data_IF_925416273105
#
_entry.id   IF_925416273105
#
_cell.length_a   1.000
_cell.length_b   1.000
_cell.length_c   1.000
_cell.angle_alpha   90.00
_cell.angle_beta   90.00
_cell.angle_gamma   90.00
#
_symmetry.space_group_name_H-M   'P 1'
#
loop_
_entity.id
_entity.type
_entity.pdbx_description
1 polymer ?
#
# COMPACT_ATOMS: atom_id res chain seq x y z
N UNK A 1 6.78 -0.76 29.69
CA UNK A 1 5.49 -1.09 29.15
C UNK A 1 5.57 -2.20 28.47
N UNK A 2 4.89 -3.42 28.80
CA UNK A 2 4.84 -4.79 28.07
C UNK A 2 3.11 -5.01 27.37
N UNK A 3 3.50 -5.47 25.86
CA UNK A 3 2.70 -6.37 25.24
C UNK A 3 1.43 -7.51 26.26
N UNK A 4 0.22 -7.57 26.07
CA UNK A 4 -0.08 -8.32 27.03
C UNK A 4 -1.18 -9.01 25.85
N UNK A 5 -1.57 -8.29 24.88
CA UNK A 5 -2.48 -9.87 23.86
C UNK A 5 -1.84 -8.82 22.19
N UNK A 6 -1.99 -10.10 21.12
CA UNK A 6 -1.85 -9.80 20.17
C UNK A 6 -3.16 -10.41 19.51
N UNK A 7 -4.14 -9.42 18.45
CA UNK A 7 -5.52 -9.94 17.98
C UNK A 7 -5.55 -9.88 16.87
N UNK A 8 -5.50 -10.93 15.86
CA UNK A 8 -5.59 -10.74 14.25
C UNK A 8 -6.99 -10.88 14.18
N UNK A 9 -7.26 -9.91 13.82
CA UNK A 9 -8.81 -10.20 13.76
C UNK A 9 -9.89 -10.00 12.09
N UNK A 10 -10.48 -11.07 11.63
CA UNK A 10 -10.15 -11.15 10.07
C UNK A 10 -11.60 -10.58 9.57
N UNK A 11 -11.86 -9.55 9.31
CA UNK A 11 -13.23 -9.10 8.25
C UNK A 11 -13.33 -9.58 6.92
N UNK A 12 -14.20 -9.73 6.51
CA UNK A 12 -14.55 -10.13 5.04
C UNK A 12 -16.27 -10.04 5.00
N UNK A 13 -16.21 -9.44 3.65
CA UNK A 13 -18.03 -8.91 3.37
C UNK A 13 -18.40 -10.31 2.85
N UNK A 14 -19.79 -10.27 3.03
CA UNK A 14 -20.17 -11.77 2.42
C UNK A 14 -20.41 -12.10 1.39
N UNK A 15 -20.55 -10.84 -0.08
CA UNK A 15 -20.41 -11.31 -1.09
C UNK A 15 -18.80 -11.11 -1.58
N UNK A 16 -18.18 -12.39 -2.19
CA UNK A 16 -16.62 -12.08 -2.67
C UNK A 16 -16.98 -12.24 -4.24
N UNK A 17 -16.37 -11.23 -4.75
CA UNK A 17 -16.49 -11.35 -6.28
C UNK A 17 -15.43 -11.37 -6.52
N UNK A 18 -14.35 -12.25 -7.36
CA UNK A 18 -13.34 -12.74 -8.04
C UNK A 18 -12.85 -11.43 -8.90
N UNK A 19 -13.07 -10.29 -8.48
CA UNK A 19 -12.58 -8.82 -9.38
C UNK A 19 -10.61 -8.31 -8.34
N UNK A 20 -9.62 -8.09 -9.34
CA UNK A 20 -9.22 -7.27 -8.65
C UNK A 20 -9.38 -6.08 -8.14
N UNK A 21 -10.74 -5.24 -8.19
CA UNK A 21 -11.14 -4.44 -7.67
C UNK A 21 -11.70 -4.16 -6.07
N UNK A 22 -11.35 -3.48 -5.22
CA UNK A 22 -11.60 -3.15 -4.01
C UNK A 22 -11.30 -4.23 -2.80
N UNK A 23 -11.76 -4.30 -1.43
CA UNK A 23 -11.23 -4.50 -0.05
C UNK A 23 -12.61 -5.09 0.24
N UNK A 24 -12.40 -7.04 -0.11
CA UNK A 24 -13.70 -7.71 0.25
C UNK A 24 -13.23 -8.43 1.16
N UNK A 25 -11.77 -8.37 2.30
CA UNK A 25 -11.29 -9.17 2.89
C UNK A 25 -10.06 -8.99 3.62
N UNK A 26 -9.84 -8.47 4.85
CA UNK A 26 -8.91 -7.63 5.57
C UNK A 26 -8.56 -8.70 6.99
N UNK A 27 -7.40 -8.12 7.22
CA UNK A 27 -6.59 -8.69 8.62
C UNK A 27 -6.48 -7.47 9.34
N UNK A 28 -7.37 -7.07 10.18
CA UNK A 28 -6.95 -6.19 11.36
C UNK A 28 -5.98 -7.13 12.40
N UNK A 29 -4.81 -6.01 13.09
CA UNK A 29 -4.12 -6.71 13.83
C UNK A 29 -4.33 -5.51 15.02
N UNK A 30 -5.00 -5.78 16.39
CA UNK A 30 -4.96 -5.06 17.46
C UNK A 30 -3.46 -5.50 18.50
N UNK A 31 -2.60 -4.73 19.48
CA UNK A 31 -1.91 -4.86 19.94
C UNK A 31 -2.27 -4.32 21.42
N UNK A 32 -2.32 -5.04 22.63
CA UNK A 32 -2.79 -4.64 23.75
C UNK A 32 -1.77 -4.54 24.47
N UNK A 33 -1.41 -3.41 25.51
CA UNK A 33 -0.68 -3.29 26.58
C UNK A 33 -1.17 -2.90 27.82
N UNK A 34 0.09 -3.53 28.94
CA UNK A 34 -0.24 -3.38 30.43
C UNK A 34 -0.62 -1.98 31.21
N UNK A 35 -0.25 -0.98 29.75
CA UNK A 35 -0.79 0.56 30.40
C UNK A 35 -1.98 0.93 29.77
N UNK A 36 -2.56 0.02 28.88
CA UNK A 36 -4.27 -0.28 28.63
C UNK A 36 -4.33 0.76 27.32
N UNK A 37 -2.94 1.01 26.49
CA UNK A 37 -2.63 0.99 25.26
C UNK A 37 -2.93 0.19 24.18
N UNK A 38 -4.12 0.51 23.13
CA UNK A 38 -4.16 -0.31 22.08
C UNK A 38 -3.87 0.11 21.14
N UNK A 39 -2.90 -0.44 20.03
CA UNK A 39 -2.51 -0.14 18.29
C UNK A 39 -3.44 -0.72 17.49
N UNK A 40 -3.34 -0.30 16.63
CA UNK A 40 -4.00 -0.98 15.66
C UNK A 40 -3.26 -0.65 14.20
N UNK A 41 -2.98 -2.46 13.16
CA UNK A 41 -2.74 -2.12 12.10
C UNK A 41 -3.63 -3.01 11.54
N UNK A 42 -2.99 -3.25 9.73
CA UNK A 42 -3.42 -4.13 8.69
C UNK A 42 -2.62 -4.85 7.96
N UNK A 43 -3.17 -6.01 7.50
CA UNK A 43 -2.35 -6.69 6.71
C UNK A 43 -3.18 -6.87 4.92
N UNK A 44 -2.73 -6.45 3.90
CA UNK A 44 -3.51 -6.62 3.12
C UNK A 44 -3.07 -7.93 2.14
N UNK A 45 -3.36 -9.02 2.50
CA UNK A 45 -2.86 -10.44 2.12
C UNK A 45 -3.99 -11.16 2.04
N UNK A 46 -3.99 -12.55 1.94
CA UNK A 46 -4.61 -13.53 1.94
C UNK A 46 -4.80 -13.63 3.61
N UNK A 47 -6.10 -13.21 4.38
CA UNK A 47 -6.15 -12.97 6.07
C UNK A 47 -6.22 -14.48 6.59
N UNK A 48 -6.69 -15.62 6.00
CA UNK A 48 -6.17 -16.87 6.84
C UNK A 48 -4.83 -17.39 7.18
N UNK A 49 -3.91 -17.12 6.00
CA UNK A 49 -2.95 -17.52 6.21
C UNK A 49 -1.92 -16.42 7.13
N UNK A 50 -2.08 -14.95 6.92
CA UNK A 50 -1.58 -14.27 7.62
C UNK A 50 -2.08 -14.48 9.14
N UNK A 51 -2.96 -14.48 9.27
CA UNK A 51 -4.30 -15.15 10.71
C UNK A 51 -3.15 -15.89 11.41
N UNK A 52 -2.64 -17.44 10.21
CA UNK A 52 -2.17 -18.51 10.93
C UNK A 52 -0.72 -18.10 11.39
N UNK A 53 0.06 -17.21 10.38
CA UNK A 53 1.20 -16.46 11.25
C UNK A 53 1.12 -15.77 12.05
N UNK A 54 0.07 -15.53 12.88
CA UNK A 54 0.18 -15.18 14.24
C UNK A 54 -0.14 -16.18 15.28
N UNK A 55 -1.20 -16.53 14.87
CA UNK A 55 -1.64 -17.92 16.02
C UNK A 55 -0.58 -19.33 16.09
N UNK A 56 0.03 -19.50 15.19
CA UNK A 56 0.87 -20.73 15.09
C UNK A 56 1.93 -21.28 16.25
N UNK A 57 1.68 -21.89 17.04
CA UNK A 57 2.10 -22.32 18.10
C UNK A 57 3.61 -22.69 17.73
N UNK A 58 4.50 -22.11 18.65
CA UNK A 58 5.67 -22.35 18.52
C UNK A 58 5.98 -23.76 19.03
N UNK A 59 6.43 -24.59 17.63
CA UNK A 59 7.06 -25.78 17.21
C UNK A 59 8.37 -26.54 17.50
N UNK A 60 9.18 -25.36 17.49
CA UNK A 60 10.80 -25.02 17.82
C UNK A 60 11.56 -23.76 17.68
N UNK A 61 13.13 -23.49 17.88
CA UNK A 61 13.59 -22.65 17.73
C UNK A 61 13.38 -21.60 16.34
N UNK A 62 12.76 -20.70 16.63
CA UNK A 62 12.64 -20.20 15.22
C UNK A 62 11.62 -20.25 14.06
N UNK A 63 10.25 -20.76 14.57
CA UNK A 63 9.10 -21.78 14.52
C UNK A 63 8.12 -21.45 15.16
N UNK A 64 7.67 -20.24 15.21
CA UNK A 64 6.37 -19.72 16.50
C UNK A 64 5.71 -18.32 15.72
N UNK A 65 4.55 -18.57 15.69
CA UNK A 65 3.77 -17.67 15.47
C UNK A 65 3.73 -15.96 16.28
N UNK A 66 3.77 -14.91 15.48
CA UNK A 66 3.75 -13.53 15.81
C UNK A 66 3.42 -13.26 17.33
N UNK A 67 2.35 -13.52 17.51
CA UNK A 67 1.63 -13.44 19.26
C UNK A 67 2.85 -13.80 19.86
N UNK A 68 3.30 -15.45 20.01
CA UNK A 68 4.21 -15.83 20.62
C UNK A 68 5.48 -14.82 20.72
N UNK A 69 6.01 -14.35 19.76
CA UNK A 69 7.51 -13.45 19.59
C UNK A 69 7.03 -11.74 20.51
N UNK A 70 6.02 -11.57 20.23
CA UNK A 70 5.71 -10.54 20.72
C UNK A 70 5.58 -10.17 22.37
N UNK A 71 4.23 -11.24 22.99
CA UNK A 71 4.12 -11.10 24.10
C UNK A 71 4.75 -11.23 25.26
N UNK A 72 4.92 -9.69 26.61
CA UNK A 72 5.64 -9.56 27.35
C UNK A 72 6.76 -8.64 26.73
N UNK A 73 6.80 -8.69 25.31
CA UNK A 73 8.23 -7.48 25.03
C UNK A 73 7.49 -5.88 25.10
N UNK A 74 8.57 -5.32 25.26
CA UNK A 74 8.07 -3.53 25.23
C UNK A 74 8.16 -2.93 23.61
N UNK A 75 6.64 -2.55 23.45
CA UNK A 75 6.41 -2.02 21.72
C UNK A 75 7.18 -0.92 21.64
N UNK A 76 7.66 0.27 22.45
CA UNK A 76 8.50 1.40 22.24
C UNK A 76 9.47 1.77 21.34
N UNK A 77 9.86 0.19 21.09
CA UNK A 77 11.04 0.20 19.67
C UNK A 77 10.14 -0.85 18.66
N UNK A 78 9.76 -0.02 17.92
CA UNK A 78 9.04 -0.82 16.80
C UNK A 78 10.09 -1.97 15.50
N UNK A 79 11.41 -0.91 15.95
CA UNK A 79 12.43 -1.46 14.55
C UNK A 79 12.72 -2.88 15.05
N UNK A 80 13.39 -2.71 16.52
CA UNK A 80 14.16 -4.19 16.88
C UNK A 80 13.18 -5.05 16.80
N UNK A 81 11.53 -4.85 17.45
CA UNK A 81 10.48 -6.10 16.98
C UNK A 81 10.62 -6.47 15.73
N UNK A 82 10.15 -5.56 14.78
CA UNK A 82 10.58 -6.05 13.49
C UNK A 82 11.75 -6.58 13.18
N UNK A 83 12.97 -6.39 13.91
CA UNK A 83 13.81 -7.67 13.08
C UNK A 83 13.89 -8.71 13.83
N UNK A 84 13.58 -8.48 15.19
CA UNK A 84 13.01 -9.68 15.66
C UNK A 84 12.00 -10.60 15.00
N UNK A 85 10.90 -10.07 14.57
CA UNK A 85 9.67 -10.94 14.27
C UNK A 85 10.36 -11.78 13.33
N UNK A 86 11.06 -10.75 12.10
CA UNK A 86 11.66 -11.45 10.94
C UNK A 86 12.44 -12.62 11.29
N UNK A 87 13.56 -12.28 12.13
CA UNK A 87 14.50 -13.26 12.40
C UNK A 87 13.64 -14.59 12.69
N UNK A 88 13.05 -14.26 13.95
CA UNK A 88 12.66 -15.63 14.13
C UNK A 88 11.32 -16.55 13.57
N UNK A 89 10.76 -16.08 12.60
CA UNK A 89 9.88 -16.15 11.16
C UNK A 89 10.95 -16.36 9.92
N UNK A 90 12.05 -16.37 9.58
CA UNK A 90 12.95 -16.13 8.71
C UNK A 90 12.81 -17.66 8.24
N UNK A 91 12.61 -18.82 9.00
CA UNK A 91 12.98 -19.98 8.66
C UNK A 91 11.90 -20.91 7.80
N UNK A 92 10.32 -19.49 7.46
CA UNK A 92 8.87 -20.40 7.31
C UNK A 92 8.53 -18.80 6.60
N UNK A 93 9.29 -17.51 6.56
CA UNK A 93 8.47 -16.55 6.00
C UNK A 93 9.36 -15.67 5.71
N UNK A 94 10.58 -15.71 4.92
CA UNK A 94 11.56 -14.71 4.92
C UNK A 94 10.93 -13.70 3.77
N UNK A 95 9.95 -14.15 2.98
CA UNK A 95 9.25 -13.34 1.73
C UNK A 95 7.76 -13.66 2.36
N UNK A 96 6.67 -13.14 1.33
CA UNK A 96 5.13 -13.55 1.20
C UNK A 96 4.55 -13.50 2.78
N UNK A 97 3.53 -14.39 3.10
CA UNK A 97 2.70 -14.27 4.00
C UNK A 97 3.45 -13.87 5.43
N UNK A 98 4.28 -13.84 5.87
CA UNK A 98 4.79 -13.65 7.70
C UNK A 98 5.52 -12.14 7.37
N UNK A 99 6.02 -11.53 6.21
CA UNK A 99 6.03 -10.82 5.86
C UNK A 99 4.83 -9.61 5.69
N UNK A 100 4.59 -9.81 5.27
CA UNK A 100 3.06 -9.64 5.57
C UNK A 100 2.19 -9.15 6.72
N UNK A 101 2.03 -10.57 8.13
CA UNK A 101 1.69 -10.34 8.89
C UNK A 101 2.38 -9.58 9.47
N UNK A 102 4.02 -9.24 9.50
CA UNK A 102 4.78 -8.42 10.46
C UNK A 102 4.18 -6.84 9.90
N UNK A 103 3.99 -6.69 8.90
CA UNK A 103 3.33 -5.26 8.29
C UNK A 103 2.30 -5.02 9.22
N UNK A 104 1.39 -5.78 9.57
CA UNK A 104 0.22 -5.51 10.19
C UNK A 104 0.64 -5.17 11.93
N UNK A 105 1.61 -5.98 12.12
CA UNK A 105 1.86 -5.84 13.99
C UNK A 105 2.75 -4.63 13.89
N UNK A 106 3.99 -4.20 13.00
CA UNK A 106 4.92 -3.14 12.88
C UNK A 106 3.79 -2.15 12.74
N UNK A 107 2.68 -1.57 12.42
CA UNK A 107 2.05 -0.41 12.23
C UNK A 107 1.36 -0.17 13.48
N UNK A 108 0.68 -1.27 14.11
CA UNK A 108 0.63 -1.58 15.32
C UNK A 108 1.22 -1.05 16.49
N UNK A 109 2.33 -1.41 16.40
CA UNK A 109 3.72 -1.08 17.05
C UNK A 109 3.60 0.52 17.42
N UNK A 110 3.89 0.72 15.84
CA UNK A 110 4.17 2.55 15.86
C UNK A 110 3.08 3.19 15.83
N UNK A 111 1.13 3.06 16.00
CA UNK A 111 0.88 3.17 16.40
C UNK A 111 0.46 3.71 17.99
N UNK A 112 1.28 2.16 18.65
CA UNK A 112 1.54 2.46 20.69
C UNK A 112 2.05 3.45 20.52
N UNK A 113 3.44 3.17 20.14
CA UNK A 113 4.37 4.76 20.43
C UNK A 113 4.29 6.25 19.76
N UNK A 114 3.56 6.34 19.31
CA UNK A 114 2.70 7.27 18.91
C UNK A 114 1.97 8.44 20.22
N UNK A 115 1.26 7.04 20.65
CA UNK A 115 0.11 6.57 21.41
C UNK A 115 1.02 7.11 22.94
N UNK A 116 1.75 7.11 23.48
CA UNK A 116 3.08 6.76 24.26
C UNK A 116 3.08 7.97 24.42
N UNK A 117 4.15 8.60 23.38
CA UNK A 117 4.67 9.21 22.85
C UNK A 117 3.69 11.07 22.86
N UNK A 118 2.54 10.62 22.57
CA UNK A 118 1.13 11.84 22.68
C UNK A 118 1.72 12.74 21.13
N UNK A 119 2.36 11.76 20.36
CA UNK A 119 2.62 12.11 18.85
C UNK A 119 2.45 11.89 17.85
N UNK A 120 1.68 12.16 16.42
CA UNK A 120 1.29 11.27 15.26
C UNK A 120 2.71 10.49 14.93
N UNK A 121 2.51 9.49 14.42
CA UNK A 121 2.98 8.40 13.68
C UNK A 121 4.15 9.82 12.85
N UNK A 122 3.86 10.48 11.84
CA UNK A 122 4.42 11.07 11.03
C UNK A 122 5.60 11.67 11.70
N UNK A 123 5.60 12.20 12.98
CA UNK A 123 6.54 12.98 13.82
C UNK A 123 7.55 12.07 14.33
N UNK A 124 7.51 10.66 14.32
CA UNK A 124 8.01 9.95 15.09
C UNK A 124 8.99 9.36 13.38
N UNK A 125 8.92 9.48 12.15
CA UNK A 125 9.53 9.04 11.04
C UNK A 125 9.98 10.24 10.88
N UNK A 126 10.42 11.07 11.49
CA UNK A 126 10.80 12.34 11.09
C UNK A 126 10.20 13.49 10.21
N UNK A 127 8.86 13.26 9.97
CA UNK A 127 8.14 14.47 9.14
C UNK A 127 7.82 15.69 10.45
N UNK A 128 6.90 16.80 10.21
CA UNK A 128 6.44 16.83 8.68
C UNK A 128 6.92 17.50 7.97
N UNK A 129 6.88 17.14 6.60
CA UNK A 129 7.25 17.89 5.49
C UNK A 129 6.09 18.52 4.87
N UNK A 130 4.61 17.83 4.72
CA UNK A 130 3.35 18.29 4.78
C UNK A 130 2.52 17.63 5.82
N UNK A 131 1.40 18.54 5.63
CA UNK A 131 0.08 18.26 6.35
C UNK A 131 -1.18 17.92 5.42
N UNK A 132 -1.09 17.61 4.15
CA UNK A 132 -1.66 16.95 4.05
C UNK A 132 -1.11 16.68 2.23
N UNK A 133 -1.91 15.33 1.89
CA UNK A 133 -1.19 14.66 1.11
C UNK A 133 -2.07 14.56 -0.52
N UNK A 134 -1.80 14.72 -1.91
CA UNK A 134 -2.09 15.16 -2.74
C UNK A 134 -2.24 13.44 -3.27
N UNK A 135 -4.03 13.21 -3.57
CA UNK A 135 -4.61 11.83 -3.81
C UNK A 135 -4.51 11.83 -5.46
N UNK A 136 -4.69 10.08 -5.86
CA UNK A 136 -4.42 10.42 -7.62
C UNK A 136 -5.93 9.48 -7.12
N UNK A 137 -6.50 9.04 -8.03
CA UNK A 137 -7.97 7.88 -8.25
C UNK A 137 -7.29 7.17 -8.73
N UNK A 138 -7.71 5.85 -8.17
CA UNK A 138 -7.16 4.37 -8.67
C UNK A 138 -8.56 3.79 -8.95
N UNK A 139 -8.12 3.12 -10.04
CA UNK A 139 -9.74 2.20 -10.78
C UNK A 139 -9.14 1.53 -11.67
N UNK A 140 -10.02 0.41 -12.29
CA UNK A 140 -10.23 -0.34 -13.07
C UNK A 140 -10.41 0.35 -14.78
N UNK A 141 -9.70 0.22 -15.51
CA UNK A 141 -10.37 0.60 -16.90
C UNK A 141 -12.21 0.08 -17.50
N UNK A 142 -12.72 0.97 -17.92
CA UNK A 142 -13.72 1.16 -17.92
C UNK A 142 -14.15 0.09 -19.16
N UNK A 143 -14.57 -0.95 -19.38
CA UNK A 143 -15.31 -1.95 -20.24
C UNK A 143 -14.96 -1.31 -21.71
N UNK A 144 -14.98 0.13 -22.35
CA UNK A 144 -14.93 0.90 -23.23
C UNK A 144 -14.44 2.12 -23.25
N UNK A 145 -13.77 2.49 -24.04
CA UNK A 145 -12.75 3.83 -24.31
C UNK A 145 -13.82 5.06 -23.23
N UNK A 146 -15.39 4.73 -23.78
CA UNK A 146 -16.47 5.78 -23.46
C UNK A 146 -16.49 5.98 -21.58
N UNK A 147 -16.65 4.27 -21.34
CA UNK A 147 -16.96 4.27 -20.32
C UNK A 147 -15.84 4.44 -19.01
N UNK A 148 -14.25 4.44 -20.19
CA UNK A 148 -13.16 5.29 -18.96
C UNK A 148 -13.03 6.65 -19.17
N UNK A 149 -13.51 7.42 -20.18
CA UNK A 149 -13.69 8.28 -20.27
C UNK A 149 -14.80 9.14 -19.18
N UNK A 150 -15.74 8.65 -18.84
CA UNK A 150 -16.53 8.49 -18.12
C UNK A 150 -16.37 8.79 -16.58
N UNK A 151 -15.36 7.68 -16.22
CA UNK A 151 -14.55 7.31 -14.90
C UNK A 151 -13.48 8.73 -14.90
N UNK A 152 -13.05 8.70 -15.46
CA UNK A 152 -12.16 10.52 -15.72
C UNK A 152 -12.91 11.38 -15.58
N UNK A 153 -14.11 11.71 -15.94
CA UNK A 153 -15.15 12.86 -15.57
C UNK A 153 -15.35 13.17 -14.32
N UNK A 154 -15.57 11.82 -13.84
CA UNK A 154 -16.12 12.01 -12.10
C UNK A 154 -15.03 12.04 -11.16
N UNK A 155 -13.58 11.75 -12.19
CA UNK A 155 -12.77 12.17 -11.11
C UNK A 155 -11.58 14.21 -11.36
N UNK A 156 -12.44 14.18 -12.52
CA UNK A 156 -12.21 16.25 -13.04
C UNK A 156 -13.21 16.81 -11.63
N UNK A 157 -14.63 15.96 -11.68
CA UNK A 157 -15.49 16.71 -11.27
C UNK A 157 -15.58 16.35 -9.24
N UNK A 158 -14.69 15.64 -9.49
CA UNK A 158 -14.09 15.60 -7.81
C UNK A 158 -12.66 16.49 -7.11
N UNK A 159 -12.22 16.93 -7.97
CA UNK A 159 -10.82 17.88 -7.70
C UNK A 159 -9.76 17.28 -8.05
N UNK A 160 -9.85 16.16 -8.50
CA UNK A 160 -8.55 15.29 -8.18
C UNK A 160 -7.51 15.37 -9.49
N UNK A 161 -6.81 15.76 -9.68
CA UNK A 161 -5.33 16.16 -10.19
C UNK A 161 -4.31 15.13 -10.72
N UNK A 162 -4.98 13.73 -10.35
CA UNK A 162 -4.20 13.15 -10.83
C UNK A 162 -4.63 11.65 -10.94
N UNK A 163 -5.03 10.79 -11.82
CA UNK A 163 -5.29 9.54 -11.87
C UNK A 163 -4.67 8.23 -12.78
N UNK A 164 -4.89 7.05 -12.85
CA UNK A 164 -4.73 5.93 -12.68
C UNK A 164 -5.12 4.83 -12.68
N UNK A 165 -5.61 4.12 -13.86
CA UNK A 165 -5.92 3.10 -14.76
C UNK A 165 -5.42 2.03 -15.50
N UNK A 166 -5.72 0.73 -14.69
CA UNK A 166 -5.16 -0.59 -14.59
C UNK A 166 -6.22 -1.85 -15.31
N UNK A 167 -5.79 -2.46 -15.55
CA UNK A 167 -6.19 -3.83 -15.15
C UNK A 167 -7.99 -3.94 -16.73
N UNK A 168 -8.21 -4.89 -16.40
CA UNK A 168 -9.83 -4.66 -17.41
C UNK A 168 -9.34 -5.05 -18.96
N UNK A 169 -9.72 -4.45 -19.84
CA UNK A 169 -9.47 -4.86 -20.96
C UNK A 169 -8.35 -4.37 -21.63
N UNK A 170 -7.13 -3.60 -20.81
CA UNK A 170 -5.89 -3.26 -21.03
C UNK A 170 -4.95 -4.18 -21.05
N UNK A 171 -3.94 -4.12 -21.89
CA UNK A 171 -2.44 -4.83 -21.49
C UNK A 171 -2.87 -6.11 -22.71
N UNK A 172 -3.92 -6.12 -23.03
CA UNK A 172 -3.59 -7.55 -24.43
C UNK A 172 -3.80 -7.19 -25.83
N UNK A 173 -4.04 -5.97 -26.63
CA UNK A 173 -4.53 -5.36 -27.86
C UNK A 173 -3.55 -3.94 -27.88
N UNK A 174 -2.57 -3.69 -28.55
CA UNK A 174 -2.27 -2.26 -28.40
C UNK A 174 -3.24 -1.37 -28.99
N UNK A 175 -4.24 -1.52 -29.89
CA UNK A 175 -5.25 -0.21 -30.18
C UNK A 175 -6.21 -0.20 -28.89
N UNK A 176 -6.37 -1.18 -28.80
CA UNK A 176 -7.37 -0.69 -27.47
C UNK A 176 -6.94 -0.24 -26.27
N UNK A 177 -5.27 -0.63 -25.91
CA UNK A 177 -4.69 0.27 -24.76
C UNK A 177 -4.39 1.79 -25.00
N UNK A 178 -4.22 2.09 -26.36
CA UNK A 178 -4.31 2.93 -26.89
C UNK A 178 -5.51 3.94 -26.58
N UNK A 179 -6.50 3.54 -27.33
CA UNK A 179 -7.95 3.88 -27.24
C UNK A 179 -8.36 4.07 -26.12
N UNK A 180 -7.94 3.41 -25.01
CA UNK A 180 -8.25 3.54 -23.58
C UNK A 180 -7.59 4.99 -22.60
N UNK A 181 -6.24 4.50 -23.00
CA UNK A 181 -5.44 5.75 -22.51
C UNK A 181 -5.77 6.97 -23.38
N UNK A 182 -5.76 6.93 -24.31
CA UNK A 182 -6.54 8.81 -25.43
C UNK A 182 -7.33 8.77 -25.15
N UNK A 183 -8.78 8.10 -23.95
CA UNK A 183 -9.96 8.40 -23.73
C UNK A 183 -9.65 9.15 -22.40
N UNK A 184 -9.03 8.51 -21.62
CA UNK A 184 -8.70 9.31 -20.18
C UNK A 184 -8.12 10.47 -20.42
N UNK A 185 -7.04 10.56 -21.39
CA UNK A 185 -6.28 11.66 -21.51
C UNK A 185 -7.15 13.09 -22.10
N UNK A 186 -7.81 12.69 -23.00
CA UNK A 186 -8.67 13.82 -23.90
C UNK A 186 -9.77 14.26 -22.62
N UNK A 187 -10.04 13.73 -21.63
CA UNK A 187 -10.86 14.45 -20.55
C UNK A 187 -9.70 14.32 -19.37
N UNK A 188 -9.05 14.06 -19.32
CA UNK A 188 -8.07 14.93 -18.26
C UNK A 188 -7.17 16.02 -18.29
N UNK A 189 -7.24 15.57 -20.09
CA UNK A 189 -5.94 17.17 -20.13
C UNK A 189 -4.68 17.25 -20.09
N UNK A 190 -4.18 18.10 -20.38
CA UNK A 190 -3.00 18.41 -20.12
C UNK A 190 -2.08 18.65 -19.01
N UNK A 191 -3.20 18.87 -17.77
CA UNK A 191 -2.62 19.33 -16.39
C UNK A 191 -2.99 18.58 -15.40
N UNK A 192 -3.19 17.13 -16.03
CA UNK A 192 -3.27 16.55 -14.95
C UNK A 192 -2.55 15.33 -15.02
N UNK A 193 -2.10 14.61 -14.12
CA UNK A 193 -1.08 13.28 -13.98
C UNK A 193 -2.35 12.26 -14.82
N UNK A 194 -1.59 11.50 -15.28
CA UNK A 194 -2.22 9.94 -16.18
C UNK A 194 -1.50 9.02 -15.49
N UNK A 195 -1.51 7.89 -15.09
CA UNK A 195 -0.54 7.16 -14.89
C UNK A 195 -1.65 5.63 -15.35
N UNK A 196 -0.76 4.58 -15.70
CA UNK A 196 -0.98 3.27 -16.40
C UNK A 196 -0.81 2.11 -15.73
N UNK A 197 -1.49 1.21 -15.07
CA UNK A 197 -1.00 -0.03 -14.29
C UNK A 197 -1.14 -1.06 -15.75
N UNK A 198 -0.22 -1.71 -15.91
CA UNK A 198 -0.23 -3.26 -16.84
C UNK A 198 -0.68 -4.65 -16.15
N UNK A 199 -0.17 -4.57 -14.57
CA UNK A 199 -0.73 -5.67 -13.87
C UNK A 199 0.11 -6.76 -14.68
N UNK A 200 1.11 -7.44 -14.33
CA UNK A 200 2.12 -8.00 -15.01
C UNK A 200 1.72 -8.47 -16.40
N UNK A 201 1.30 -7.53 -17.26
CA UNK A 201 0.60 -8.31 -18.53
C UNK A 201 1.38 -8.41 -19.86
N UNK A 202 3.14 -8.55 -19.48
CA UNK A 202 3.71 -8.37 -20.90
C UNK A 202 5.43 -9.02 -20.32
N UNK A 203 6.25 -9.46 -21.34
CA UNK A 203 7.37 -9.70 -21.43
C UNK A 203 8.02 -7.96 -21.87
N UNK A 204 9.25 -8.25 -21.65
CA UNK A 204 10.29 -6.74 -21.85
C UNK A 204 10.09 -6.24 -23.23
N UNK A 205 9.95 -7.07 -24.34
CA UNK A 205 9.86 -6.23 -25.65
C UNK A 205 8.40 -5.83 -25.71
N UNK A 206 7.62 -6.32 -25.41
CA UNK A 206 6.26 -5.83 -25.49
C UNK A 206 5.96 -4.82 -24.66
N UNK A 207 6.89 -4.78 -23.45
CA UNK A 207 6.91 -3.31 -22.99
C UNK A 207 7.56 -2.34 -22.98
N UNK A 208 8.62 -2.66 -23.58
CA UNK A 208 8.93 -1.03 -24.27
C UNK A 208 8.44 -1.11 -25.41
N UNK A 209 7.89 -1.74 -26.15
CA UNK A 209 6.84 -1.21 -27.28
C UNK A 209 5.85 0.06 -26.43
N UNK A 210 5.01 -1.09 -25.45
CA UNK A 210 3.89 -0.26 -25.17
C UNK A 210 3.85 0.84 -24.34
N UNK A 211 5.22 1.59 -24.28
CA UNK A 211 6.04 2.52 -23.25
C UNK A 211 5.79 3.17 -24.95
N UNK A 212 6.39 3.15 -25.85
CA UNK A 212 7.05 4.05 -26.93
C UNK A 212 5.55 4.27 -27.55
N UNK A 213 4.64 3.66 -27.54
CA UNK A 213 2.97 3.74 -27.82
C UNK A 213 2.48 4.54 -26.74
N UNK A 214 2.28 4.73 -25.70
CA UNK A 214 1.85 5.25 -24.83
C UNK A 214 2.41 7.18 -24.58
N UNK A 215 3.95 6.65 -25.10
CA UNK A 215 4.97 7.63 -24.57
C UNK A 215 4.04 9.30 -25.33
N UNK A 216 3.23 9.64 -26.12
CA UNK A 216 2.90 10.91 -26.51
C UNK A 216 1.96 11.10 -25.96
N UNK A 217 1.15 10.42 -24.93
CA UNK A 217 -0.20 10.64 -24.26
C UNK A 217 0.98 11.06 -23.10
N UNK A 218 2.07 11.29 -22.54
CA UNK A 218 2.52 11.60 -21.74
C UNK A 218 2.00 11.22 -20.59
N UNK A 219 2.06 9.69 -20.07
CA UNK A 219 1.85 9.19 -18.79
C UNK A 219 2.61 9.48 -18.04
N UNK A 220 2.45 9.68 -16.47
CA UNK A 220 3.71 10.17 -15.40
C UNK A 220 4.43 8.48 -14.93
N UNK A 221 3.84 7.24 -15.50
CA UNK A 221 4.37 6.37 -15.06
C UNK A 221 3.68 4.49 -16.02
N UNK A 222 4.38 4.14 -15.97
CA UNK A 222 3.83 2.76 -16.31
C UNK A 222 3.93 1.90 -15.45
N UNK A 223 3.12 1.46 -14.54
CA UNK A 223 3.18 0.44 -13.78
C UNK A 223 3.07 -1.07 -13.99
N UNK A 224 3.75 -1.26 -13.34
CA UNK A 224 4.24 -3.34 -13.20
C UNK A 224 3.86 -3.93 -14.53
N UNK A 225 4.81 -3.58 -15.46
CA UNK A 225 4.42 -3.80 -16.89
C UNK A 225 4.98 -5.70 -16.87
N UNK A 226 5.63 -6.24 -15.63
CA UNK A 226 6.61 -7.11 -15.77
C UNK A 226 6.11 -8.11 -14.92
N UNK A 227 6.26 -9.03 -14.97
CA UNK A 227 6.13 -10.47 -13.74
C UNK A 227 7.32 -9.22 -12.87
N UNK A 228 6.87 -9.53 -11.31
CA UNK A 228 7.84 -9.06 -10.15
C UNK A 228 9.70 -9.53 -10.26
N UNK A 229 9.45 -10.71 -10.90
CA UNK A 229 10.33 -11.63 -10.51
C UNK A 229 11.32 -11.78 -11.57
N UNK A 230 10.96 -11.20 -12.95
CA UNK A 230 11.80 -10.47 -13.87
C UNK A 230 12.62 -8.98 -13.50
N UNK A 231 13.39 -9.20 -12.80
CA UNK A 231 14.63 -7.99 -12.13
C UNK A 231 15.47 -7.78 -13.61
N UNK A 232 15.89 -8.60 -14.13
CA UNK A 232 16.92 -8.25 -15.39
C UNK A 232 15.91 -7.60 -16.28
N UNK A 233 14.47 -8.10 -16.93
CA UNK A 233 13.68 -7.72 -17.01
C UNK A 233 13.07 -6.04 -17.25
N UNK A 234 13.18 -5.34 -15.79
CA UNK A 234 13.07 -4.50 -15.02
C UNK A 234 14.63 -3.35 -15.92
N UNK A 235 15.48 -4.10 -15.31
CA UNK A 235 16.72 -3.56 -15.76
C UNK A 235 17.10 -3.16 -17.45
N UNK A 236 16.34 -3.67 -18.10
CA UNK A 236 16.37 -3.52 -19.28
C UNK A 236 15.17 -2.20 -19.63
N UNK A 237 14.05 -2.50 -19.32
CA UNK A 237 13.06 -1.71 -19.71
C UNK A 237 13.38 -0.23 -18.98
N UNK A 238 13.94 -0.17 -18.02
CA UNK A 238 13.88 1.06 -16.95
C UNK A 238 15.28 1.93 -17.90
N UNK A 239 15.80 1.20 -18.82
CA UNK A 239 17.01 1.37 -19.46
C UNK A 239 16.69 2.36 -20.66
N UNK A 240 15.50 1.48 -21.61
CA UNK A 240 14.76 2.10 -22.72
C UNK A 240 13.44 2.38 -23.21
N UNK A 241 12.77 2.96 -22.13
CA UNK A 241 11.69 3.34 -21.76
C UNK A 241 11.67 4.76 -21.73
N UNK A 242 10.99 4.99 -22.63
CA UNK A 242 10.19 6.52 -22.75
C UNK A 242 9.49 7.41 -21.68
N UNK A 243 8.63 6.30 -21.14
CA UNK A 243 7.66 6.89 -19.67
C UNK A 243 8.85 6.52 -18.65
N UNK A 244 8.50 6.68 -17.74
CA UNK A 244 8.57 6.28 -16.48
C UNK A 244 7.97 5.18 -16.00
N UNK A 245 8.99 4.04 -15.25
CA UNK A 245 8.13 2.56 -14.68
C UNK A 245 8.33 2.44 -13.13
N UNK A 246 6.98 2.25 -12.99
CA UNK A 246 6.92 1.91 -11.30
C UNK A 246 6.56 0.90 -11.31
N UNK A 247 6.80 0.28 -10.21
CA UNK A 247 6.98 -1.60 -9.26
C UNK A 247 7.13 -1.23 -7.83
N UNK A 248 6.46 -2.09 -7.48
CA UNK A 248 6.69 -2.74 -6.09
C UNK A 248 5.65 -2.83 -4.93
N UNK A 249 4.38 -2.90 -5.19
CA UNK A 249 3.35 -3.19 -4.59
C UNK A 249 3.65 -4.35 -3.72
N UNK A 250 3.83 -5.56 -4.65
CA UNK A 250 4.35 -6.91 -4.23
C UNK A 250 5.56 -7.39 -4.04
N UNK A 251 6.02 -6.06 -3.78
CA UNK A 251 7.86 -6.49 -3.27
C UNK A 251 7.50 -6.40 -1.65
N UNK A 252 8.83 -6.89 -1.13
CA UNK A 252 8.41 -7.06 0.35
C UNK A 252 9.77 -6.53 1.30
N UNK A 253 10.18 -6.07 2.57
CA UNK A 253 11.18 -6.03 2.99
C UNK A 253 12.07 -4.93 1.96
N UNK A 254 13.09 -4.24 2.52
CA UNK A 254 14.14 -3.31 2.21
C UNK A 254 15.03 -3.83 1.42
N UNK A 255 15.49 -5.39 1.39
CA UNK A 255 15.88 -6.01 0.33
C UNK A 255 15.57 -6.15 -1.25
N UNK A 256 13.94 -6.11 -1.29
CA UNK A 256 13.44 -6.34 -2.37
C UNK A 256 13.93 -4.95 -3.22
N UNK A 257 13.41 -4.31 -2.43
CA UNK A 257 13.52 -2.38 -2.92
C UNK A 257 14.41 -1.97 -3.26
N UNK A 258 15.85 -2.81 -2.65
CA UNK A 258 17.08 -2.33 -2.57
C UNK A 258 17.48 -2.49 -4.15
N UNK A 259 16.91 -3.67 -4.45
CA UNK A 259 17.26 -4.31 -5.50
C UNK A 259 16.15 -3.50 -6.77
N UNK A 260 15.60 -3.24 -6.78
CA UNK A 260 14.31 -2.56 -7.49
C UNK A 260 15.18 -1.06 -7.57
N UNK A 261 15.29 -0.67 -6.78
CA UNK A 261 15.98 0.71 -6.97
C UNK A 261 17.18 0.32 -8.21
N UNK A 262 18.17 -0.49 -7.31
CA UNK A 262 19.38 -0.91 -8.34
C UNK A 262 19.15 -1.32 -9.98
N UNK A 263 17.89 -1.69 -10.13
CA UNK A 263 17.14 -1.96 -11.50
C UNK A 263 17.27 -0.74 -11.88
N UNK A 264 16.93 0.13 -11.64
CA UNK A 264 16.66 1.86 -12.40
C UNK A 264 15.14 1.73 -12.26
N UNK A 265 14.09 1.00 -11.49
CA UNK A 265 12.88 1.78 -11.53
C UNK A 265 12.60 3.21 -11.08
N UNK A 266 11.91 3.84 -11.63
CA UNK A 266 11.80 5.32 -11.69
C UNK A 266 11.10 5.73 -10.38
N UNK A 267 9.57 5.01 -9.92
CA UNK A 267 9.04 4.77 -9.08
C UNK A 267 8.57 3.68 -8.46
N UNK A 268 8.87 4.07 -6.77
CA UNK A 268 8.68 2.89 -5.98
C UNK A 268 7.75 2.87 -5.27
N UNK A 269 6.78 1.72 -5.68
CA UNK A 269 5.35 1.46 -4.30
C UNK A 269 4.98 0.32 -3.90
N UNK A 270 5.99 0.74 -2.53
CA UNK A 270 5.52 -0.48 -1.24
C UNK A 270 4.55 -0.49 -0.69
N UNK A 271 3.85 -1.24 -0.26
CA UNK A 271 2.29 -1.08 0.44
C UNK A 271 2.72 -1.29 1.56
N UNK A 272 2.39 -0.47 2.46
CA UNK A 272 2.61 -0.10 3.84
C UNK A 272 2.18 -1.44 4.36
N UNK A 273 0.93 -2.11 4.34
CA UNK A 273 0.19 -2.77 4.91
C UNK A 273 0.79 -4.81 4.63
N UNK A 274 1.71 -4.28 3.06
CA UNK A 274 2.17 -5.80 2.98
C UNK A 274 3.67 -5.92 2.82
N UNK A 275 3.97 -4.76 2.53
CA UNK A 275 6.00 -4.66 2.46
C UNK A 275 6.23 -5.04 4.04
N UNK A 276 6.26 -4.91 4.86
CA UNK A 276 6.75 -5.17 5.92
C UNK A 276 6.53 -3.87 7.58
N UNK A 277 5.69 -3.13 6.46
CA UNK A 277 5.12 -1.75 8.03
C UNK A 277 5.87 -0.69 7.36
N UNK A 278 5.62 0.08 8.27
CA UNK A 278 6.65 1.29 8.36
C UNK A 278 7.87 1.84 8.50
N UNK A 279 8.36 0.59 9.27
CA UNK A 279 9.87 0.79 9.70
C UNK A 279 10.63 0.17 8.26
N UNK A 280 9.70 -0.70 7.25
CA UNK A 280 10.62 -1.03 5.58
C UNK A 280 10.15 0.13 5.33
N UNK A 281 9.13 1.12 5.41
CA UNK A 281 8.78 2.35 4.37
C UNK A 281 9.63 3.14 4.52
N UNK A 282 10.13 3.31 6.26
CA UNK A 282 11.05 4.24 6.21
C UNK A 282 12.65 4.12 5.33
N UNK A 283 12.90 3.11 5.68
CA UNK A 283 14.54 2.74 4.74
C UNK A 283 13.94 2.78 3.76
N UNK A 284 12.87 2.42 2.78
CA UNK A 284 12.47 2.67 1.66
C UNK A 284 12.58 4.08 0.86
N UNK A 285 12.08 5.01 1.64
CA UNK A 285 11.89 6.49 1.40
C UNK A 285 13.34 6.74 1.23
N UNK A 286 14.03 6.96 2.47
CA UNK A 286 15.27 6.97 2.57
C UNK A 286 16.70 6.37 1.43
N UNK A 287 15.81 5.02 0.63
CA UNK A 287 17.22 4.74 -0.42
C UNK A 287 16.26 5.41 -1.73
N UNK A 288 15.51 5.66 -1.82
CA UNK A 288 14.31 6.37 -2.57
C UNK A 288 15.21 8.09 -2.93
N UNK A 289 15.13 8.88 -1.70
CA UNK A 289 16.04 9.94 -1.56
C UNK A 289 17.43 9.76 -1.90
N UNK A 290 18.35 8.68 -1.38
CA UNK A 290 19.33 8.76 -2.11
C UNK A 290 20.00 8.33 -3.67
N UNK A 291 19.30 7.83 -3.87
CA UNK A 291 18.86 7.54 -5.68
C UNK A 291 18.60 8.44 -6.59
N UNK A 292 17.51 9.47 -5.83
CA UNK A 292 16.40 10.57 -6.69
C UNK A 292 15.89 9.45 -6.94
N UNK A 293 15.02 8.21 -6.69
CA UNK A 293 13.29 7.53 -6.77
C UNK A 293 12.68 8.32 -6.22
N UNK A 294 11.83 8.22 -7.17
CA UNK A 294 10.52 8.67 -6.63
C UNK A 294 9.55 7.69 -5.62
N UNK A 295 9.15 8.06 -4.47
CA UNK A 295 8.38 6.87 -3.29
C UNK A 295 7.17 7.49 -3.40
N UNK A 296 5.93 6.23 -3.79
CA UNK A 296 4.70 6.41 -4.06
C UNK A 296 4.21 5.41 -3.24
N UNK A 297 3.33 5.32 -1.93
CA UNK A 297 2.91 4.08 -1.53
C UNK A 297 1.34 3.53 -2.67
N UNK A 298 1.70 2.39 -2.97
CA UNK A 298 0.58 1.89 -3.58
C UNK A 298 -0.52 0.90 -1.81
N UNK A 299 -1.79 1.98 -2.27
CA UNK A 299 -2.53 1.83 -0.80
C UNK A 299 -4.09 1.03 -1.78
N UNK A 300 -4.53 0.75 -1.40
CA UNK A 300 -6.00 -0.27 -2.15
C UNK A 300 -6.49 -1.17 -1.05
N UNK A 301 -6.72 -0.84 -0.19
CA UNK A 301 -7.17 -1.35 0.97
C UNK A 301 -7.95 -0.29 1.98
N UNK A 302 -7.66 -0.78 3.06
CA UNK A 302 -9.24 0.22 4.11
C UNK A 302 -8.54 1.38 4.75
N UNK A 303 -9.00 2.07 5.35
CA UNK A 303 -8.74 3.86 5.70
C UNK A 303 -7.18 3.41 6.71
N UNK A 304 -6.65 2.35 7.60
CA UNK A 304 -6.12 1.95 8.08
C UNK A 304 -4.59 2.10 7.15
N UNK A 305 -4.65 1.36 6.40
CA UNK A 305 -3.46 1.47 5.13
C UNK A 305 -3.58 2.85 4.47
N UNK A 306 -4.41 3.10 4.15
CA UNK A 306 -4.46 4.99 3.56
C UNK A 306 -3.86 5.65 4.68
N UNK A 307 -4.07 5.55 6.38
CA UNK A 307 -3.83 6.32 7.79
C UNK A 307 -2.32 6.17 7.31
N UNK A 308 -1.72 4.81 7.38
CA UNK A 308 -0.26 4.39 7.31
C UNK A 308 0.44 5.23 6.31
N UNK A 309 -0.56 4.81 5.36
CA UNK A 309 0.50 5.63 4.24
C UNK A 309 0.32 6.99 3.89
N UNK A 310 -0.34 8.01 4.53
CA UNK A 310 -0.33 9.32 4.42
C UNK A 310 0.47 9.45 5.77
N UNK A 311 0.84 9.03 6.68
CA UNK A 311 1.70 9.21 7.73
C UNK A 311 3.11 9.34 7.18
N UNK A 312 3.09 8.04 6.39
CA UNK A 312 4.84 7.68 5.77
C UNK A 312 4.75 9.02 4.59
N UNK A 313 4.20 9.30 3.62
CA UNK A 313 3.99 10.48 2.78
C UNK A 313 4.20 11.59 3.16
N UNK A 314 3.95 11.97 4.61
CA UNK A 314 4.38 13.19 5.11
C UNK A 314 5.63 13.13 5.64
N UNK A 315 6.28 12.32 6.36
CA UNK A 315 7.66 11.81 6.46
C UNK A 315 8.75 12.01 5.34
N UNK A 316 8.37 11.43 4.22
CA UNK A 316 9.35 11.59 2.92
C UNK A 316 9.19 13.19 2.93
N UNK A 317 10.48 13.30 2.22
CA UNK A 317 10.61 15.20 1.78
C UNK A 317 9.93 15.48 0.48
N UNK A 318 10.52 14.49 -0.40
CA UNK A 318 9.03 14.64 -1.68
C UNK A 318 8.25 13.31 -1.81
N UNK A 319 7.10 13.49 -0.50
CA UNK A 319 6.27 12.38 -0.72
C UNK A 319 5.21 13.05 -1.21
N UNK A 320 4.58 13.36 -2.30
CA UNK A 320 3.77 14.43 -2.62
C UNK A 320 2.14 13.62 -3.01
N UNK A 321 2.38 12.16 -3.44
CA UNK A 321 1.38 11.55 -3.76
C UNK A 321 0.87 9.99 -2.95
N UNK A 322 -0.58 10.22 -2.93
CA UNK A 322 -1.14 8.72 -1.97
C UNK A 322 -1.85 8.53 -2.91
N UNK A 323 -2.24 7.10 -3.36
CA UNK A 323 -3.40 6.11 -3.90
C UNK A 323 -4.26 6.11 -3.17
N UNK A 324 -5.55 6.74 -4.18
CA UNK A 324 -7.16 6.78 -3.45
C UNK A 324 -7.85 6.17 -4.30
N UNK A 325 -8.49 4.91 -3.89
CA UNK A 325 -9.27 4.15 -4.62
C UNK A 325 -10.58 4.60 -4.33
N UNK A 326 -10.99 4.55 -5.79
CA UNK A 326 -12.32 5.09 -5.08
C UNK A 326 -13.81 4.07 -5.52
N UNK A 327 -13.19 2.72 -5.39
CA UNK A 327 -14.40 2.02 -5.46
C UNK A 327 -14.67 1.93 -3.90
N UNK A 328 -16.10 1.81 -3.56
CA UNK A 328 -16.74 1.55 -2.35
C UNK A 328 -16.64 0.13 -2.29
N UNK A 329 -15.99 0.28 -1.12
CA UNK A 329 -16.39 -1.31 -0.36
C UNK A 329 -16.36 -1.04 1.57
N UNK A 330 -17.44 -1.51 2.00
CA UNK A 330 -17.92 -1.27 3.11
C UNK A 330 -16.58 -1.12 4.59
N UNK A 331 -15.63 -2.30 4.45
CA UNK A 331 -14.04 -2.46 4.93
C UNK A 331 -13.40 -1.11 4.48
N UNK A 332 -13.30 -0.67 3.36
CA UNK A 332 -12.42 0.87 2.99
C UNK A 332 -13.12 2.25 3.50
N UNK A 333 -14.39 2.15 3.76
CA UNK A 333 -14.77 3.15 4.19
C UNK A 333 -15.58 3.32 5.25
N UNK A 334 -15.96 2.14 5.88
CA UNK A 334 -16.95 2.40 7.01
C UNK A 334 -15.52 1.65 8.55
N UNK A 335 -14.76 1.22 8.37
CA UNK A 335 -13.95 0.39 9.18
C UNK A 335 -13.35 1.51 10.22
N UNK A 336 -12.90 2.54 9.34
CA UNK A 336 -12.10 4.07 10.08
C UNK A 336 -13.44 4.77 10.29
N UNK A 337 -13.72 5.15 11.30
CA UNK A 337 -14.93 6.33 12.11
C UNK A 337 -14.33 7.66 11.32
N UNK A 338 -13.16 7.94 11.66
CA UNK A 338 -12.57 9.51 11.24
C UNK A 338 -11.92 9.29 10.28
N UNK A 339 -12.14 8.44 9.17
CA UNK A 339 -10.95 8.41 7.68
C UNK A 339 -11.12 10.19 7.36
N UNK A 340 -10.09 10.40 7.16
CA UNK A 340 -9.96 11.63 6.57
C UNK A 340 -10.46 12.07 5.20
N UNK A 341 -11.09 12.91 4.63
CA UNK A 341 -11.82 13.26 3.45
C UNK A 341 -10.62 13.90 2.77
N UNK A 342 -11.34 13.66 1.21
CA UNK A 342 -10.91 14.01 0.17
C UNK A 342 -11.34 15.33 0.03
N UNK A 343 -10.74 16.37 0.13
CA UNK A 343 -10.69 17.96 -0.14
C UNK A 343 -9.54 18.64 -1.27
N UNK A 344 -10.10 19.00 -2.53
CA UNK A 344 -9.67 19.61 -3.32
C UNK A 344 -8.57 18.70 -3.94
N UNK A 345 -8.82 17.59 -4.55
CA UNK A 345 -7.95 16.53 -4.39
C UNK A 345 -6.50 16.08 -3.31
N UNK A 346 -6.76 16.49 -2.29
CA UNK A 346 -6.17 16.26 -1.62
C UNK A 346 -6.62 15.43 -0.35
N UNK A 347 -5.97 14.60 0.80
CA UNK A 347 -6.20 14.28 1.74
C UNK A 347 -5.28 14.54 3.10
N UNK A 348 -6.10 15.30 4.39
CA UNK A 348 -5.65 15.71 5.28
C UNK A 348 -4.75 14.57 6.09
N UNK A 349 -3.77 14.37 6.55
CA UNK A 349 -2.56 13.55 7.24
C UNK A 349 -3.36 14.14 8.42
N UNK A 350 -3.97 12.91 9.77
CA UNK A 350 -4.21 12.79 10.85
C UNK A 350 -2.98 13.12 12.10
N UNK A 351 -3.58 14.51 13.11
CA UNK A 351 -2.47 14.66 13.92
C UNK A 351 -2.95 14.57 15.44
N UNK A 352 -3.66 13.61 15.56
CA UNK A 352 -3.65 12.73 17.17
C UNK A 352 -2.59 11.82 16.77
N UNK A 353 -2.70 11.55 18.61
CA UNK A 353 -1.90 10.81 18.86
C UNK A 353 -1.36 8.98 17.91
N UNK A 354 -0.50 8.66 17.59
CA UNK A 354 -0.42 7.61 16.90
C UNK A 354 -0.88 7.68 15.43
N UNK A 355 -1.69 6.39 14.75
CA UNK A 355 -2.25 6.87 13.57
C UNK A 355 -3.34 7.84 13.69
N UNK A 356 -3.69 8.50 14.56
CA UNK A 356 -4.53 9.16 15.09
C UNK A 356 -6.46 8.86 14.22
N UNK A 357 -6.56 7.63 14.51
CA UNK A 357 -7.92 6.84 14.34
C UNK A 357 -8.55 5.98 15.11
N UNK A 358 -10.01 5.99 14.97
CA UNK A 358 -10.78 5.29 15.36
C UNK A 358 -11.51 4.25 15.17
N UNK A 359 -11.77 2.89 15.18
CA UNK A 359 -12.10 2.04 14.31
C UNK A 359 -13.74 2.31 14.74
N UNK A 360 -14.50 1.68 13.89
CA UNK A 360 -16.11 1.25 14.03
C UNK A 360 -16.25 -0.28 14.44
N UNK A 361 -16.49 -0.79 16.30
CA UNK A 361 -16.71 -1.58 16.61
C UNK A 361 -17.96 -2.40 15.93
N UNK A 362 -19.13 -1.52 15.59
CA UNK A 362 -19.85 -2.40 15.16
C UNK A 362 -19.79 -2.92 13.64
N UNK A 363 -18.85 -2.17 12.59
CA UNK A 363 -18.64 -2.77 11.16
C UNK A 363 -17.67 -4.13 11.65
N UNK A 364 -17.02 -3.92 12.12
CA UNK A 364 -15.96 -4.99 12.83
C UNK A 364 -16.64 -6.24 13.61
N UNK A 365 -17.91 -5.87 14.39
CA UNK A 365 -18.73 -7.19 14.65
C UNK A 365 -19.46 -7.89 13.81
N UNK A 366 -19.97 -6.80 12.52
CA UNK A 366 -20.87 -6.88 11.07
C UNK A 366 -19.98 -8.20 10.00
N UNK A 367 -19.09 -7.24 9.79
CA UNK A 367 -17.74 -8.13 8.73
C UNK A 367 -16.89 -9.68 9.33
N UNK A 368 -16.71 -9.47 10.98
CA UNK A 368 -15.78 -10.31 11.51
C UNK A 368 -16.08 -12.05 11.32
N UNK A 369 -15.22 -12.29 10.73
CA UNK A 369 -15.64 -13.83 10.52
C UNK A 369 -15.23 -14.81 11.69
N UNK A 370 -16.06 -15.63 11.54
CA UNK A 370 -16.11 -16.69 13.11
C UNK A 370 -14.90 -17.53 13.23
N UNK A 371 -14.30 -17.85 14.22
CA UNK A 371 -13.22 -18.89 14.28
C UNK A 371 -13.34 -20.08 14.25
#
# INVERSE_FOLDING_TARGET
MKITAVEPIHLRVPVVEAIPDGTLDVLVVRIHTDAGLTGVGEVTSHSYVCKACFEAPRSAARRHGLTSILLGEDPLDPVRLWEKMYYETNRYGRRGAAIHAISGADIALWDIKGQAEGKPVYELLGGPHRTTVRAYASVLFGETPAATAALAREFVDLGLTAAKFGWGPFGKDPAVDLAHVQAARDVLGDDRDLMVDAGHAWDVATAIQRAELLAPLKIGWLEEPLSQDDRKGYSELCRQSPVPIAAGEGDVTHWDFEDLIERGVHVVQPDVAFCGGLTVCQRVGEMCQKHGRRAVPHCFSTGINLTASLHWMASVPDGDLVEYCLRPSPLMRKLVKNLPPLIDGRVPVPSGPGLGIELDEEIIAEFRVAD
#
